data_IF_438907516587
#
_entry.id   IF_438907516587
#
_cell.length_a   1.000
_cell.length_b   1.000
_cell.length_c   1.000
_cell.angle_alpha   90.00
_cell.angle_beta   90.00
_cell.angle_gamma   90.00
#
_symmetry.space_group_name_H-M   'P 1'
#
loop_
_entity.id
_entity.type
_entity.pdbx_description
1 polymer ?
#
# COMPACT_ATOMS: atom_id res chain seq x y z
N UNK A 1 8.84 18.68 -16.85
CA UNK A 1 8.97 17.47 -16.27
C UNK A 1 9.07 17.19 -14.79
N UNK A 2 8.70 16.07 -14.30
CA UNK A 2 8.33 16.07 -13.12
C UNK A 2 9.32 16.29 -11.76
N UNK A 3 10.45 16.35 -11.96
CA UNK A 3 11.42 16.59 -11.30
C UNK A 3 11.29 17.79 -10.83
N UNK A 4 10.77 19.09 -12.61
CA UNK A 4 10.77 20.31 -12.23
C UNK A 4 9.22 20.53 -11.39
N UNK A 5 8.49 19.58 -11.57
CA UNK A 5 6.87 19.61 -10.65
C UNK A 5 7.36 19.25 -9.41
N UNK A 6 8.17 18.69 -9.18
CA UNK A 6 8.91 18.49 -7.65
C UNK A 6 9.62 19.50 -6.84
N UNK A 7 10.22 20.61 -7.22
CA UNK A 7 10.85 21.62 -7.63
C UNK A 7 10.13 22.47 -6.66
N UNK A 8 9.08 23.02 -7.93
CA UNK A 8 7.99 23.83 -8.09
C UNK A 8 6.91 23.43 -6.41
N UNK A 9 6.75 21.97 -6.22
CA UNK A 9 5.96 21.52 -5.17
C UNK A 9 4.56 21.63 -5.47
N UNK A 10 4.63 20.86 -6.81
CA UNK A 10 3.13 21.07 -7.75
C UNK A 10 3.03 19.42 -7.57
N UNK A 11 3.73 18.54 -6.95
CA UNK A 11 3.54 17.13 -6.92
C UNK A 11 2.89 16.78 -5.34
N UNK A 12 1.83 16.41 -5.50
CA UNK A 12 1.15 15.53 -4.30
C UNK A 12 1.51 14.74 -3.29
N UNK A 13 2.05 13.76 -4.10
CA UNK A 13 3.20 12.72 -3.80
C UNK A 13 3.77 12.25 -5.23
N UNK A 14 5.33 12.27 -4.42
CA UNK A 14 6.16 11.44 -5.89
C UNK A 14 7.44 10.34 -4.92
N UNK A 15 7.68 9.83 -5.64
CA UNK A 15 8.63 8.16 -5.54
C UNK A 15 9.45 8.26 -7.03
N UNK A 16 10.56 7.82 -6.34
CA UNK A 16 12.13 7.54 -7.40
C UNK A 16 11.90 6.01 -7.12
N UNK A 17 12.20 5.65 -8.20
CA UNK A 17 12.08 4.14 -8.54
C UNK A 17 13.15 3.70 -8.12
N UNK A 18 13.72 2.47 -7.05
CA UNK A 18 14.56 2.19 -6.58
C UNK A 18 16.41 1.82 -7.51
N UNK A 19 15.26 0.70 -7.98
CA UNK A 19 16.30 0.43 -9.52
C UNK A 19 16.23 1.36 -10.79
N UNK A 20 15.65 1.62 -11.51
CA UNK A 20 15.40 2.32 -12.53
C UNK A 20 15.90 3.62 -12.78
N UNK A 21 15.74 4.38 -11.57
CA UNK A 21 15.93 6.34 -11.28
C UNK A 21 14.64 7.10 -11.81
N UNK A 22 13.79 5.83 -12.53
CA UNK A 22 12.12 6.41 -12.91
C UNK A 22 11.48 7.50 -11.62
N UNK A 23 11.24 9.01 -11.89
CA UNK A 23 10.42 9.41 -10.88
C UNK A 23 9.35 9.30 -10.98
N UNK A 24 7.80 9.39 -10.31
CA UNK A 24 6.75 9.65 -10.69
C UNK A 24 6.06 9.98 -9.33
N UNK A 25 4.58 10.35 -9.77
CA UNK A 25 4.10 10.90 -8.39
C UNK A 25 2.30 11.60 -9.12
N UNK A 26 1.84 11.74 -8.38
CA UNK A 26 0.44 12.89 -8.66
C UNK A 26 0.37 14.01 -8.29
N UNK A 27 0.01 14.42 -9.29
CA UNK A 27 -0.31 16.13 -9.25
C UNK A 27 -1.91 16.32 -8.41
N UNK A 28 -2.34 17.68 -7.97
CA UNK A 28 -3.60 17.98 -7.46
C UNK A 28 -4.64 17.54 -8.71
N UNK A 29 -4.49 17.87 -9.97
CA UNK A 29 -5.74 17.31 -10.65
C UNK A 29 -6.03 16.23 -11.26
N UNK A 30 -5.01 15.25 -10.60
CA UNK A 30 -5.00 13.79 -11.11
C UNK A 30 -5.85 13.09 -10.30
N UNK A 31 -6.43 13.54 -9.07
CA UNK A 31 -7.53 13.50 -7.93
C UNK A 31 -8.81 13.35 -8.76
N UNK A 32 -9.23 14.63 -9.38
CA UNK A 32 -10.37 14.31 -10.51
C UNK A 32 -11.42 15.66 -9.70
N UNK A 33 -12.27 15.87 -10.18
CA UNK A 33 -13.32 16.19 -9.50
C UNK A 33 -14.68 15.57 -8.94
N UNK A 34 -14.28 14.00 -8.19
CA UNK A 34 -15.50 13.35 -7.78
C UNK A 34 -15.24 13.23 -6.64
N UNK A 35 -16.01 12.95 -5.76
CA UNK A 35 -16.56 13.03 -4.35
C UNK A 35 -15.20 11.99 -3.34
N UNK A 36 -15.14 11.11 -4.33
CA UNK A 36 -14.12 10.22 -3.34
C UNK A 36 -12.70 10.25 -4.22
N UNK A 37 -11.34 10.68 -3.78
CA UNK A 37 -10.15 10.02 -4.48
C UNK A 37 -9.58 8.92 -3.64
N UNK A 38 -9.61 7.53 -4.59
CA UNK A 38 -8.54 6.17 -4.01
C UNK A 38 -7.25 6.44 -4.61
N UNK A 39 -6.30 5.74 -3.77
CA UNK A 39 -5.20 6.35 -3.71
C UNK A 39 -3.89 5.01 -3.22
N UNK A 40 -2.86 4.80 -4.11
CA UNK A 40 -1.96 4.15 -3.94
C UNK A 40 -0.79 4.71 -3.17
N UNK A 41 -0.93 4.66 -1.72
CA UNK A 41 0.14 5.34 -0.94
C UNK A 41 0.92 5.03 -0.35
N UNK A 42 2.25 5.37 -0.37
CA UNK A 42 3.15 4.57 0.68
C UNK A 42 3.35 5.16 1.83
N UNK A 43 3.11 4.36 3.07
CA UNK A 43 3.86 4.76 4.39
C UNK A 43 3.90 6.57 4.70
N UNK A 44 5.32 6.45 3.87
CA UNK A 44 6.36 7.72 4.35
C UNK A 44 5.09 9.20 3.48
N UNK A 45 3.96 8.61 2.91
CA UNK A 45 3.52 10.04 2.48
C UNK A 45 2.48 10.55 2.85
N UNK A 46 1.81 9.51 3.62
CA UNK A 46 0.66 9.05 4.89
C UNK A 46 0.33 10.71 5.19
N UNK A 47 1.37 11.22 5.72
CA UNK A 47 1.99 12.35 6.36
C UNK A 47 1.54 13.73 5.40
N UNK A 48 1.80 13.75 4.44
CA UNK A 48 1.86 14.61 3.22
C UNK A 48 0.23 14.54 2.88
N UNK A 49 0.06 13.82 2.48
CA UNK A 49 -1.58 13.46 2.41
C UNK A 49 -2.92 14.05 3.30
N UNK A 50 -2.58 13.66 4.85
CA UNK A 50 -3.00 14.29 5.70
C UNK A 50 -3.50 15.25 5.99
N UNK A 51 -2.28 16.49 5.00
CA UNK A 51 -2.27 18.01 5.25
C UNK A 51 -3.26 18.49 4.19
N UNK A 52 -3.50 17.30 3.11
CA UNK A 52 -4.52 18.04 2.01
C UNK A 52 -5.72 18.36 2.85
N UNK A 53 -6.00 19.20 1.97
CA UNK A 53 -7.64 19.45 2.07
C UNK A 53 -8.77 18.15 1.57
N UNK A 54 -8.69 17.08 2.21
CA UNK A 54 -9.79 16.30 1.47
C UNK A 54 -10.88 16.16 3.75
N UNK A 55 -12.21 15.97 3.01
CA UNK A 55 -12.78 16.16 4.30
C UNK A 55 -12.76 15.05 5.27
N UNK A 56 -12.83 14.10 5.01
CA UNK A 56 -11.97 12.62 5.47
C UNK A 56 -11.49 12.05 5.00
N UNK A 57 -10.24 10.94 5.42
CA UNK A 57 -9.57 10.28 4.50
C UNK A 57 -9.33 9.23 5.85
N UNK A 58 -9.40 7.91 4.94
CA UNK A 58 -9.70 6.65 5.86
C UNK A 58 -7.83 6.05 5.18
N UNK A 59 -7.43 5.11 5.77
CA UNK A 59 -6.48 4.13 5.20
C UNK A 59 -6.64 2.68 5.65
N UNK A 60 -6.61 2.12 4.30
CA UNK A 60 -7.03 0.86 3.74
C UNK A 60 -6.02 -0.43 3.65
N UNK A 61 -5.66 -0.97 4.52
CA UNK A 61 -4.12 -2.17 3.87
C UNK A 61 -5.13 -3.66 3.23
N UNK A 62 -4.99 -3.77 2.51
CA UNK A 62 -5.68 -5.01 1.94
C UNK A 62 -4.71 -6.04 1.98
N UNK A 63 -4.88 -7.22 2.80
CA UNK A 63 -4.06 -7.92 2.92
C UNK A 63 -4.14 -9.76 2.46
N UNK A 64 -3.76 -10.19 1.81
CA UNK A 64 -3.38 -11.74 1.25
C UNK A 64 -3.07 -12.44 2.09
N UNK A 65 -3.28 -14.10 2.15
CA UNK A 65 -2.39 -14.57 3.00
C UNK A 65 -1.10 -14.87 2.70
N UNK A 66 -0.75 -15.24 3.93
CA UNK A 66 0.73 -15.79 3.76
C UNK A 66 1.12 -16.54 2.67
N UNK A 67 1.06 -17.23 2.40
CA UNK A 67 1.09 -18.45 0.96
C UNK A 67 0.57 -18.00 -0.01
N UNK A 68 0.09 -16.91 -0.23
CA UNK A 68 -0.75 -16.47 -1.49
C UNK A 68 0.32 -15.10 -1.96
N UNK A 69 0.85 -14.52 -0.70
CA UNK A 69 1.61 -13.48 -1.17
C UNK A 69 3.11 -14.03 -1.45
N UNK A 70 3.31 -14.99 -0.70
CA UNK A 70 4.83 -15.85 -1.26
C UNK A 70 4.51 -16.46 -3.09
N UNK A 71 3.62 -17.24 -3.01
CA UNK A 71 3.08 -17.22 -4.18
C UNK A 71 3.09 -16.32 -5.21
N UNK A 72 2.28 -15.20 -5.08
CA UNK A 72 2.68 -13.91 -6.06
C UNK A 72 3.83 -13.43 -6.09
N UNK A 73 4.71 -13.19 -4.94
CA UNK A 73 6.32 -13.11 -5.04
C UNK A 73 7.09 -13.28 -5.97
N UNK A 74 7.05 -15.11 -5.79
CA UNK A 74 7.64 -16.46 -6.72
C UNK A 74 7.69 -15.94 -8.28
N UNK A 75 6.24 -15.88 -8.14
CA UNK A 75 5.72 -15.99 -9.64
C UNK A 75 6.21 -14.72 -10.77
N UNK A 76 6.78 -13.66 -10.03
CA UNK A 76 7.26 -12.73 -10.67
C UNK A 76 8.63 -12.74 -10.50
N UNK A 77 8.80 -14.34 -9.70
CA UNK A 77 10.52 -13.96 -10.22
C UNK A 77 11.83 -13.63 -11.20
N UNK A 78 11.02 -14.42 -12.40
CA UNK A 78 11.68 -14.14 -13.74
C UNK A 78 11.63 -12.66 -14.01
N UNK A 79 10.88 -12.36 -13.54
CA UNK A 79 10.88 -10.14 -14.04
C UNK A 79 10.99 -9.66 -13.27
N UNK A 80 11.66 -9.63 -11.97
CA UNK A 80 12.37 -9.04 -11.31
C UNK A 80 13.96 -9.97 -11.39
N UNK A 81 15.00 -8.89 -10.86
CA UNK A 81 16.24 -9.35 -10.72
C UNK A 81 16.53 -9.55 -8.39
N UNK A 82 17.20 -10.04 -8.45
CA UNK A 82 17.29 -10.67 -7.21
C UNK A 82 17.46 -9.54 -6.17
N UNK A 83 17.91 -8.22 -6.74
CA UNK A 83 18.35 -7.03 -6.03
C UNK A 83 16.75 -6.48 -5.46
N UNK A 84 16.01 -6.39 -6.80
CA UNK A 84 14.72 -5.68 -6.87
C UNK A 84 13.67 -6.30 -6.06
N UNK A 85 13.75 -8.21 -6.02
CA UNK A 85 12.54 -8.98 -5.21
C UNK A 85 13.30 -8.65 -3.75
N UNK A 86 14.38 -8.11 -3.08
CA UNK A 86 15.02 -8.12 -1.63
C UNK A 86 14.37 -6.80 -1.83
N UNK A 87 14.22 -5.86 -2.22
CA UNK A 87 13.89 -4.39 -2.18
C UNK A 87 12.23 -4.15 -1.98
N UNK A 88 11.51 -5.41 -2.56
CA UNK A 88 9.86 -5.24 -2.88
C UNK A 88 9.74 -6.13 -1.32
N UNK A 89 10.86 -6.84 -0.77
CA UNK A 89 10.39 -7.76 0.26
C UNK A 89 10.73 -6.86 1.67
N UNK A 90 11.48 -6.03 1.51
CA UNK A 90 11.79 -5.02 2.47
C UNK A 90 10.76 -4.17 2.73
N UNK A 91 10.23 -3.51 1.50
CA UNK A 91 9.36 -2.87 1.24
C UNK A 91 8.03 -2.85 1.92
N UNK A 92 7.83 -4.10 1.43
CA UNK A 92 6.40 -5.42 2.17
C UNK A 92 6.32 -5.15 3.93
N UNK A 93 7.61 -5.16 4.13
CA UNK A 93 8.08 -5.42 5.97
C UNK A 93 7.88 -3.97 6.33
N UNK A 94 8.61 -3.07 6.22
CA UNK A 94 8.19 -1.81 6.26
C UNK A 94 6.80 -1.08 6.31
N UNK A 95 5.82 -1.68 5.28
CA UNK A 95 4.77 -1.29 5.02
C UNK A 95 3.51 -2.01 6.14
N UNK A 96 3.97 -2.97 6.29
CA UNK A 96 3.02 -3.89 7.54
C UNK A 96 3.69 -3.43 8.63
N UNK A 97 4.50 -2.93 9.28
CA UNK A 97 5.04 -2.56 10.63
C UNK A 97 4.93 -1.72 10.87
N UNK A 98 4.49 -0.65 9.69
CA UNK A 98 3.95 1.01 9.85
C UNK A 98 2.55 0.50 9.97
N UNK A 99 1.60 -0.39 9.23
CA UNK A 99 0.66 -0.42 9.63
C UNK A 99 -0.18 -1.20 10.69
N UNK A 100 0.70 -1.92 10.82
CA UNK A 100 -0.13 -2.81 12.61
C UNK A 100 0.48 -1.94 13.36
N UNK A 101 1.49 -1.00 13.16
CA UNK A 101 1.62 -0.16 14.40
C UNK A 101 0.44 1.33 14.59
N UNK A 102 -0.82 1.06 14.39
CA UNK A 102 -1.36 2.14 14.11
C UNK A 102 -2.91 1.18 14.41
N UNK A 103 -4.11 1.95 14.25
CA UNK A 103 -5.38 2.00 15.28
C UNK A 103 -6.16 2.38 14.39
N UNK A 104 -5.71 3.81 13.37
CA UNK A 104 -6.58 3.78 12.25
C UNK A 104 -6.60 3.57 11.19
N UNK A 105 -6.18 2.03 10.83
CA UNK A 105 -6.05 1.09 9.94
C UNK A 105 -6.91 0.02 9.61
N UNK A 106 -7.87 0.72 8.72
CA UNK A 106 -8.93 -0.37 8.40
C UNK A 106 -8.40 -1.59 7.55
N UNK A 107 -8.33 -2.89 8.11
CA UNK A 107 -8.16 -4.32 7.49
C UNK A 107 -8.95 -4.93 6.37
N UNK A 108 -8.77 -5.08 5.36
CA UNK A 108 -9.43 -6.08 4.56
C UNK A 108 -8.64 -7.63 4.25
N UNK A 109 -9.64 -8.40 4.33
CA UNK A 109 -8.79 -10.11 4.05
C UNK A 109 -8.99 -10.14 2.52
N UNK A 110 -8.12 -10.05 1.77
CA UNK A 110 -7.85 -10.64 0.17
C UNK A 110 -7.63 -11.98 0.07
N UNK A 111 -8.03 -12.74 0.75
CA UNK A 111 -7.94 -14.10 0.38
C UNK A 111 -9.19 -14.96 0.25
N UNK A 112 -10.10 -14.20 -0.15
CA UNK A 112 -11.97 -14.64 -0.33
C UNK A 112 -11.99 -14.44 -2.08
N UNK A 113 -13.03 -14.64 -2.63
CA UNK A 113 -13.35 -14.19 -4.46
C UNK A 113 -13.24 -12.40 -4.07
N UNK A 114 -12.57 -12.15 -5.93
CA UNK A 114 -12.10 -11.08 -5.91
C UNK A 114 -13.32 -9.87 -5.64
N UNK A 115 -14.90 -10.62 -5.94
CA UNK A 115 -15.98 -9.36 -6.07
C UNK A 115 -16.53 -9.41 -4.38
N UNK A 116 -16.43 -10.50 -3.57
CA UNK A 116 -16.65 -10.28 -2.26
C UNK A 116 -15.66 -9.08 -1.39
N UNK A 117 -14.45 -8.99 -2.21
CA UNK A 117 -13.37 -8.36 -1.26
C UNK A 117 -13.50 -6.98 -1.83
N UNK A 118 -13.55 -6.96 -3.16
CA UNK A 118 -14.39 -5.40 -3.74
C UNK A 118 -15.57 -4.78 -3.21
N UNK A 119 -16.65 -5.49 -3.20
CA UNK A 119 -17.74 -4.95 -2.60
C UNK A 119 -17.21 -4.67 -0.57
N UNK A 120 -16.55 -5.48 -0.01
CA UNK A 120 -16.34 -4.95 1.25
C UNK A 120 -15.33 -3.27 0.94
N UNK A 121 -14.46 -3.31 0.01
CA UNK A 121 -13.88 -2.33 -0.19
C UNK A 121 -14.27 -1.27 -0.69
N UNK A 122 -15.67 -1.19 -0.83
CA UNK A 122 -16.61 -0.79 -1.68
C UNK A 122 -17.47 -0.10 -0.83
N UNK A 123 -17.85 -0.57 0.69
CA UNK A 123 -18.45 -0.56 1.93
C UNK A 123 -17.96 0.56 2.48
N UNK A 124 -16.23 0.27 2.67
CA UNK A 124 -15.29 1.16 3.63
C UNK A 124 -15.00 2.57 2.57
N UNK A 125 -15.06 2.69 1.45
CA UNK A 125 -14.48 3.78 0.87
C UNK A 125 -16.36 4.36 1.22
N UNK A 126 -17.09 4.03 0.78
CA UNK A 126 -18.55 4.60 1.37
C UNK A 126 -18.94 4.86 2.53
N UNK A 127 -18.26 4.36 3.54
CA UNK A 127 -17.88 5.04 4.70
C UNK A 127 -18.66 4.12 6.09
N UNK A 128 -18.95 2.91 5.54
CA UNK A 128 -19.13 2.29 6.51
C UNK A 128 -17.73 1.31 6.70
N UNK A 129 -17.62 1.98 8.53
CA UNK A 129 -16.05 0.72 8.96
C UNK A 129 -16.80 -0.57 9.11
N UNK A 130 -15.77 -1.03 8.70
CA UNK A 130 -15.69 -2.87 8.59
C UNK A 130 -14.55 -2.84 8.72
N UNK A 131 -13.84 -2.84 10.10
CA UNK A 131 -12.05 -3.34 10.13
C UNK A 131 -12.71 -4.83 10.70
N UNK A 132 -11.82 -5.74 9.97
CA UNK A 132 -11.81 -6.98 10.09
C UNK A 132 -10.25 -7.46 11.04
N UNK A 133 -10.54 -7.97 12.26
CA UNK A 133 -9.77 -8.79 13.26
C UNK A 133 -9.24 -9.71 12.73
N UNK A 134 -9.66 -10.70 11.62
CA UNK A 134 -9.25 -12.00 11.35
C UNK A 134 -8.09 -11.29 9.97
N UNK A 135 -8.54 -10.15 9.35
CA UNK A 135 -7.77 -9.41 8.26
C UNK A 135 -6.50 -8.66 8.97
N UNK A 136 -6.25 -8.63 10.23
CA UNK A 136 -5.24 -7.78 11.03
C UNK A 136 -4.14 -8.66 11.32
N UNK A 137 -4.71 -10.11 11.78
CA UNK A 137 -4.07 -11.46 12.01
C UNK A 137 -3.50 -12.11 11.11
N UNK A 138 -4.22 -12.15 9.81
CA UNK A 138 -3.17 -12.24 8.44
C UNK A 138 -1.94 -11.45 8.53
N UNK A 139 -2.06 -9.98 8.45
CA UNK A 139 -1.17 -8.89 8.51
C UNK A 139 -0.42 -9.27 9.85
N UNK A 140 -0.37 -9.70 10.61
CA UNK A 140 0.53 -10.19 11.91
C UNK A 140 1.60 -11.36 11.19
N UNK A 141 0.54 -12.31 10.54
CA UNK A 141 1.00 -13.84 10.40
C UNK A 141 2.15 -13.40 8.73
N UNK A 142 1.33 -12.50 8.08
CA UNK A 142 2.45 -12.15 6.70
C UNK A 142 3.39 -11.34 7.38
N UNK A 143 3.62 -10.66 8.37
CA UNK A 143 5.11 -9.74 8.86
C UNK A 143 6.11 -10.82 9.77
N UNK A 144 5.55 -11.90 10.08
CA UNK A 144 6.20 -13.02 10.75
C UNK A 144 7.16 -13.61 9.53
N UNK A 145 6.65 -14.20 8.24
CA UNK A 145 6.94 -14.97 7.12
C UNK A 145 7.77 -13.89 6.68
N UNK A 146 7.37 -12.61 5.94
CA UNK A 146 8.28 -11.74 5.39
C UNK A 146 9.83 -11.80 6.71
N UNK A 147 9.47 -11.36 7.84
CA UNK A 147 10.58 -11.46 9.06
C UNK A 147 11.51 -12.42 8.89
N UNK A 148 11.32 -13.85 8.55
CA UNK A 148 11.76 -14.65 8.26
C UNK A 148 12.95 -14.87 7.22
N UNK A 149 12.23 -14.46 6.05
CA UNK A 149 12.22 -14.59 4.62
C UNK A 149 13.94 -13.80 4.41
N UNK A 150 13.46 -12.36 5.88
CA UNK A 150 14.72 -11.08 6.00
C UNK A 150 16.15 -11.74 6.62
N UNK A 151 15.49 -12.77 7.57
CA UNK A 151 16.97 -13.17 7.98
C UNK A 151 17.57 -14.20 8.11
N UNK A 152 17.14 -15.33 6.66
CA UNK A 152 17.87 -16.15 5.92
C UNK A 152 18.74 -16.13 4.69
N UNK A 153 18.76 -14.42 4.68
CA UNK A 153 19.56 -14.11 3.63
C UNK A 153 21.33 -12.70 4.15
#
# INVERSE_FOLDING_TARGET
>A
MIIEKATKRELVQGMVHPTTRFVYGSELPDYGDGSIALLDVVPKAVKSMKRLPFKDSRIIEVVASPDTWHSRVASRGNQHSESDRHARIKEAKTNLEWALGRDDVIWIDNSGDIDDVTDVALEVIGGRVMSSSKARLLGERLLKQISMLHVEQ
#
